data_IF_934853156926
#
_entry.id   IF_934853156926
#
_cell.length_a   1.000
_cell.length_b   1.000
_cell.length_c   1.000
_cell.angle_alpha   90.00
_cell.angle_beta   90.00
_cell.angle_gamma   90.00
#
_symmetry.space_group_name_H-M   'P 1'
#
loop_
_entity.id
_entity.type
_entity.pdbx_description
1 polymer ?
#
# COMPACT_ATOMS: atom_id res chain seq x y z
N UNK A 1 25.97 12.21 9.92
CA UNK A 1 26.24 13.80 9.19
C UNK A 1 24.17 13.70 8.58
N UNK A 2 23.29 14.26 9.61
CA UNK A 2 22.52 14.03 8.84
C UNK A 2 21.92 15.13 7.82
N UNK A 3 21.50 14.83 6.35
CA UNK A 3 20.87 14.98 5.44
C UNK A 3 19.99 16.02 5.68
N UNK A 4 20.07 17.24 5.61
CA UNK A 4 18.62 18.25 6.14
C UNK A 4 17.60 18.24 4.85
N UNK A 5 16.40 17.19 5.69
CA UNK A 5 15.30 16.76 4.59
C UNK A 5 14.96 18.07 3.65
N UNK A 6 14.18 18.21 2.52
CA UNK A 6 13.70 19.10 2.07
C UNK A 6 13.04 20.00 3.00
N UNK A 7 13.24 21.31 2.98
CA UNK A 7 12.15 22.13 3.58
C UNK A 7 11.15 22.38 2.94
N UNK A 8 9.90 22.06 3.69
CA UNK A 8 8.61 22.44 3.35
C UNK A 8 8.17 23.93 3.01
N UNK A 9 9.02 24.72 2.28
CA UNK A 9 8.15 25.82 1.59
C UNK A 9 6.73 25.89 1.13
N UNK A 10 6.11 26.85 1.31
CA UNK A 10 4.60 26.53 1.63
C UNK A 10 4.11 26.23 0.34
N UNK A 11 4.55 26.14 -0.70
CA UNK A 11 3.78 25.54 -1.99
C UNK A 11 3.08 24.25 -2.49
N UNK A 12 3.38 23.36 -1.54
CA UNK A 12 2.47 22.36 -1.24
C UNK A 12 1.37 22.35 -0.53
N UNK A 13 1.27 23.24 0.56
CA UNK A 13 -0.26 24.16 0.84
C UNK A 13 -1.12 24.53 0.05
N UNK A 14 -0.37 25.47 -1.32
CA UNK A 14 -1.37 26.56 -2.05
C UNK A 14 -1.62 25.74 -3.47
N UNK A 15 -1.84 24.56 -3.56
CA UNK A 15 -3.00 24.17 -4.52
C UNK A 15 -4.03 24.71 -4.50
N UNK A 16 -4.01 25.66 -5.27
CA UNK A 16 -5.08 26.85 -5.09
C UNK A 16 -6.01 26.24 -5.57
N UNK A 17 -7.40 25.83 -5.02
CA UNK A 17 -9.05 25.67 -5.29
C UNK A 17 -8.98 26.30 -7.23
N UNK A 18 -8.74 26.20 -8.14
CA UNK A 18 -8.92 26.67 -9.67
C UNK A 18 -9.22 25.31 -9.80
N UNK A 19 -10.64 24.97 -10.50
CA UNK A 19 -11.11 23.87 -10.33
C UNK A 19 -10.23 23.44 -11.97
N UNK A 20 -9.32 22.58 -11.80
CA UNK A 20 -8.82 22.03 -12.95
C UNK A 20 -9.92 20.53 -13.57
N UNK A 21 -9.65 20.14 -14.45
CA UNK A 21 -10.56 18.49 -15.09
C UNK A 21 -9.99 17.57 -14.26
N UNK A 22 -10.93 16.97 -13.23
CA UNK A 22 -10.33 15.72 -12.70
C UNK A 22 -10.83 14.79 -13.88
N UNK A 23 -10.30 13.61 -14.51
CA UNK A 23 -10.74 12.99 -14.94
C UNK A 23 -11.52 11.39 -13.87
N UNK A 24 -12.72 11.20 -14.30
CA UNK A 24 -13.08 10.25 -13.28
C UNK A 24 -12.69 9.39 -13.90
N UNK A 25 -12.27 7.96 -13.16
CA UNK A 25 -11.55 6.81 -13.49
C UNK A 25 -12.88 6.13 -12.70
N UNK A 26 -14.21 5.48 -13.00
CA UNK A 26 -14.64 4.26 -12.74
C UNK A 26 -14.35 3.04 -12.97
N UNK A 27 -14.19 2.22 -12.07
CA UNK A 27 -13.84 0.88 -12.16
C UNK A 27 -15.20 -0.22 -12.55
N UNK A 28 -15.47 -1.34 -13.39
CA UNK A 28 -16.82 -2.17 -13.06
C UNK A 28 -17.38 -2.38 -11.93
N UNK A 29 -17.07 -2.17 -10.56
CA UNK A 29 -17.10 -2.19 -9.52
C UNK A 29 -18.23 -0.70 -8.94
N UNK A 30 -17.45 0.54 -8.83
CA UNK A 30 -18.29 1.53 -8.95
C UNK A 30 -16.88 2.46 -8.02
N UNK A 31 -16.07 1.92 -7.77
CA UNK A 31 -15.20 2.42 -7.64
C UNK A 31 -14.46 3.96 -8.56
N UNK A 32 -14.68 4.98 -7.92
CA UNK A 32 -14.13 6.41 -8.48
C UNK A 32 -13.12 6.46 -7.52
N UNK A 33 -11.91 7.11 -8.93
CA UNK A 33 -10.55 7.52 -8.64
C UNK A 33 -10.40 8.74 -9.70
N UNK A 34 -10.59 9.81 -8.35
CA UNK A 34 -10.41 11.26 -9.27
C UNK A 34 -8.82 11.41 -9.60
N UNK A 35 -8.41 10.89 -10.57
CA UNK A 35 -6.79 11.42 -11.07
C UNK A 35 -6.63 12.35 -11.74
N UNK A 36 -6.38 13.53 -10.43
CA UNK A 36 -5.41 14.53 -11.41
C UNK A 36 -4.51 14.25 -12.72
N UNK A 37 -4.71 14.96 -13.95
CA UNK A 37 -4.29 14.94 -15.05
C UNK A 37 -3.04 15.49 -14.86
N UNK A 38 -2.20 16.00 -13.64
CA UNK A 38 -1.10 16.23 -13.31
C UNK A 38 -0.20 15.57 -12.38
N UNK A 39 1.47 14.74 -12.13
CA UNK A 39 1.58 14.25 -11.22
C UNK A 39 0.94 14.30 -9.62
N UNK A 40 1.06 13.33 -9.33
CA UNK A 40 0.22 12.69 -8.05
C UNK A 40 0.55 13.80 -6.35
N UNK A 41 0.08 13.60 -5.21
CA UNK A 41 0.52 14.93 -4.63
C UNK A 41 1.85 14.14 -4.28
N UNK A 42 2.73 13.03 -3.78
CA UNK A 42 3.78 12.53 -3.61
C UNK A 42 4.68 12.74 -5.05
N UNK A 43 4.55 12.47 -5.93
CA UNK A 43 5.51 13.20 -7.27
C UNK A 43 5.70 14.78 -7.29
N UNK A 44 4.51 15.21 -6.94
CA UNK A 44 4.55 16.99 -7.19
C UNK A 44 6.03 17.59 -6.01
N UNK A 45 5.51 17.17 -4.92
CA UNK A 45 5.92 17.45 -3.78
C UNK A 45 7.12 16.55 -3.09
N UNK A 46 7.54 15.72 -3.68
CA UNK A 46 8.58 14.53 -3.15
C UNK A 46 9.53 14.12 -4.09
N UNK A 47 9.19 14.27 -5.37
CA UNK A 47 9.93 13.94 -6.79
C UNK A 47 9.67 12.49 -7.03
N UNK A 48 8.78 11.64 -6.27
CA UNK A 48 8.67 10.43 -6.44
C UNK A 48 9.06 9.87 -8.40
N UNK A 49 9.27 9.08 -8.39
CA UNK A 49 9.38 8.63 -10.37
C UNK A 49 8.60 7.75 -10.72
N UNK A 50 7.87 7.69 -11.65
CA UNK A 50 7.12 6.24 -12.31
C UNK A 50 8.42 5.19 -11.68
N UNK A 51 9.57 5.03 -12.12
CA UNK A 51 10.29 3.89 -12.11
C UNK A 51 10.50 3.11 -10.29
N UNK A 52 10.36 4.47 -9.52
CA UNK A 52 10.05 3.75 -8.22
C UNK A 52 8.89 3.26 -7.76
N UNK A 53 7.54 3.89 -8.92
CA UNK A 53 6.37 2.86 -8.76
C UNK A 53 6.65 1.84 -9.09
N UNK A 54 7.29 1.57 -10.24
CA UNK A 54 7.45 0.11 -11.05
C UNK A 54 8.39 -0.75 -9.99
N UNK A 55 9.21 -0.29 -8.97
CA UNK A 55 9.87 -0.93 -7.98
C UNK A 55 8.76 -1.97 -7.04
N UNK A 56 7.25 -1.23 -6.66
CA UNK A 56 6.16 -1.94 -6.12
C UNK A 56 5.90 -3.15 -6.76
N UNK A 57 5.32 -2.83 -8.22
CA UNK A 57 5.04 -3.98 -8.62
C UNK A 57 5.64 -5.22 -9.38
N UNK A 58 7.07 -4.57 -9.91
CA UNK A 58 7.91 -5.77 -9.95
C UNK A 58 8.14 -6.56 -9.01
N UNK A 59 8.73 -6.08 -7.52
CA UNK A 59 8.77 -7.10 -6.32
C UNK A 59 7.79 -7.95 -5.82
N UNK A 60 6.15 -7.60 -5.86
CA UNK A 60 4.97 -7.74 -5.79
C UNK A 60 4.84 -9.21 -6.51
N UNK A 61 4.98 -9.05 -7.94
CA UNK A 61 5.33 -10.20 -9.30
C UNK A 61 6.53 -11.13 -8.76
N UNK A 62 7.28 -10.48 -7.97
CA UNK A 62 8.47 -12.03 -7.87
C UNK A 62 7.91 -12.60 -6.67
N UNK A 63 7.23 -11.89 -5.81
CA UNK A 63 6.53 -12.88 -4.72
C UNK A 63 5.46 -13.94 -5.53
N UNK A 64 4.36 -13.31 -6.27
CA UNK A 64 3.36 -14.01 -7.16
C UNK A 64 4.24 -14.99 -7.67
N UNK A 65 5.16 -14.83 -8.43
CA UNK A 65 6.17 -16.11 -9.22
C UNK A 65 6.40 -17.54 -8.64
N UNK A 66 6.18 -17.32 -6.65
CA UNK A 66 6.59 -18.22 -5.73
C UNK A 66 5.64 -18.40 -5.00
N UNK A 67 4.04 -17.79 -5.37
CA UNK A 67 3.26 -18.52 -5.29
C UNK A 67 2.27 -18.92 -6.36
N UNK A 68 2.03 -20.69 -5.91
CA UNK A 68 1.50 -21.40 -7.00
C UNK A 68 -0.46 -20.80 -7.27
N UNK A 69 -0.81 -20.27 -5.98
CA UNK A 69 -2.10 -19.64 -6.24
C UNK A 69 -2.22 -18.24 -6.75
N UNK A 70 -1.29 -17.43 -6.95
CA UNK A 70 -1.58 -16.32 -7.70
C UNK A 70 -1.59 -16.41 -9.31
N UNK A 71 -2.67 -15.28 -9.50
CA UNK A 71 -2.93 -14.95 -10.47
C UNK A 71 -2.56 -14.94 -12.05
N UNK A 72 -0.99 -13.39 -11.44
CA UNK A 72 -0.13 -13.71 -12.26
C UNK A 72 1.19 -13.89 -11.53
N UNK A 73 1.69 -14.63 -12.28
CA UNK A 73 3.06 -15.63 -12.38
C UNK A 73 4.37 -15.06 -12.78
N UNK A 74 3.77 -14.51 -13.68
CA UNK A 74 4.90 -14.35 -14.53
C UNK A 74 5.81 -12.78 -14.50
N UNK A 75 7.07 -13.11 -13.93
CA UNK A 75 7.67 -11.91 -13.48
C UNK A 75 7.81 -10.80 -14.87
N UNK A 76 8.00 -9.95 -14.27
CA UNK A 76 8.34 -8.36 -15.35
C UNK A 76 9.26 -7.48 -14.52
N UNK A 77 10.26 -7.02 -15.81
CA UNK A 77 10.78 -5.73 -15.26
C UNK A 77 10.66 -4.72 -15.22
N UNK A 78 11.45 -3.35 -14.39
CA UNK A 78 11.05 -1.79 -14.45
C UNK A 78 10.63 -1.15 -16.30
N UNK A 79 11.39 -1.90 -16.62
CA UNK A 79 11.53 -1.60 -18.21
C UNK A 79 10.28 -2.05 -18.81
N UNK A 80 9.92 -3.44 -18.47
CA UNK A 80 8.53 -3.62 -18.74
C UNK A 80 7.50 -2.96 -18.53
N UNK A 81 7.62 -2.39 -17.30
CA UNK A 81 6.19 -1.59 -16.75
C UNK A 81 6.39 -0.20 -17.43
N UNK A 82 7.34 0.29 -17.51
CA UNK A 82 7.61 1.72 -18.25
C UNK A 82 7.35 1.40 -19.86
N UNK A 83 7.44 0.46 -20.29
CA UNK A 83 6.54 0.37 -21.76
C UNK A 83 5.33 -0.30 -21.48
N UNK A 84 4.62 -0.43 -20.75
CA UNK A 84 3.24 -0.74 -20.35
C UNK A 84 2.42 0.20 -20.83
N UNK A 85 1.26 0.10 -21.23
CA UNK A 85 0.39 1.84 -21.48
C UNK A 85 -0.15 2.15 -20.23
N UNK A 86 -0.30 3.35 -20.53
CA UNK A 86 -1.02 4.25 -19.56
C UNK A 86 -2.54 4.00 -19.35
N UNK A 87 -2.86 3.77 -18.31
CA UNK A 87 -4.28 3.67 -18.21
C UNK A 87 -4.85 5.16 -17.54
N UNK A 88 -4.18 5.89 -16.60
CA UNK A 88 -4.24 7.80 -16.77
C UNK A 88 -2.86 7.82 -16.45
N UNK A 89 -2.47 8.76 -17.25
CA UNK A 89 -0.94 9.68 -16.80
C UNK A 89 -1.27 9.98 -15.02
N UNK A 90 0.10 9.85 -14.73
CA UNK A 90 1.09 9.56 -14.61
C UNK A 90 1.01 7.58 -14.53
N UNK A 91 -0.41 7.24 -13.98
CA UNK A 91 -0.55 5.54 -13.70
C UNK A 91 -0.68 4.77 -14.79
N UNK A 92 0.04 3.68 -14.79
CA UNK A 92 0.22 2.63 -15.88
C UNK A 92 -0.25 1.32 -15.89
N UNK A 93 -0.47 0.47 -16.94
CA UNK A 93 -1.37 -1.19 -16.08
C UNK A 93 -0.80 -1.63 -15.22
N UNK A 94 0.27 -1.85 -15.23
CA UNK A 94 1.22 -2.60 -14.39
C UNK A 94 1.07 -1.88 -12.68
N UNK A 95 0.18 -0.08 -12.60
CA UNK A 95 0.32 0.04 -11.19
C UNK A 95 -0.68 -0.37 -10.89
N UNK A 96 -2.06 -1.07 -11.42
CA UNK A 96 -3.48 -1.63 -11.35
C UNK A 96 -3.59 -2.47 -10.46
N UNK A 97 -4.62 -3.02 -9.60
CA UNK A 97 -4.71 -4.28 -8.82
C UNK A 97 -5.18 -5.11 -10.10
N UNK A 98 -5.81 -6.07 -10.07
CA UNK A 98 -6.15 -7.82 -10.46
C UNK A 98 -7.92 -7.22 -10.40
N UNK A 99 -8.38 -7.52 -11.34
CA UNK A 99 -10.12 -8.14 -11.36
C UNK A 99 -9.97 -9.36 -11.41
N UNK A 100 -10.56 -10.16 -10.66
CA UNK A 100 -10.96 -11.27 -10.33
C UNK A 100 -11.85 -11.86 -9.54
N UNK A 101 -12.66 -12.89 -9.63
CA UNK A 101 -13.40 -13.59 -8.30
C UNK A 101 -12.93 -14.51 -7.71
N UNK A 102 -13.12 -14.66 -6.46
CA UNK A 102 -12.66 -15.22 -5.42
C UNK A 102 -13.53 -14.94 -3.95
N UNK A 103 -12.91 -15.44 -2.81
CA UNK A 103 -13.57 -16.11 -1.40
C UNK A 103 -12.92 -15.87 -0.66
N UNK A 104 -12.69 -15.24 0.85
CA UNK A 104 -11.52 -15.44 1.59
C UNK A 104 -12.64 -15.95 2.85
N UNK A 105 -12.23 -16.90 3.77
CA UNK A 105 -12.76 -17.22 4.70
C UNK A 105 -12.01 -16.98 6.08
N UNK A 106 -11.85 -16.42 7.16
CA UNK A 106 -11.75 -15.97 7.99
C UNK A 106 -12.24 -16.62 9.39
N UNK A 107 -11.42 -17.37 10.29
CA UNK A 107 -11.75 -17.57 11.67
C UNK A 107 -11.22 -17.20 12.85
N UNK A 108 -12.19 -16.48 13.58
CA UNK A 108 -11.88 -16.11 14.74
C UNK A 108 -12.32 -16.75 16.17
N UNK A 109 -11.42 -16.77 16.95
CA UNK A 109 -12.06 -17.86 18.12
C UNK A 109 -11.08 -16.67 19.21
N UNK A 110 -11.36 -17.16 20.80
CA UNK A 110 -10.60 -16.68 21.87
C UNK A 110 -9.55 -17.02 21.88
N UNK A 111 -8.18 -16.40 22.72
CA UNK A 111 -7.06 -17.38 23.06
C UNK A 111 -7.01 -18.71 23.21
N UNK A 112 -8.13 -18.44 24.40
CA UNK A 112 -8.23 -20.03 25.44
C UNK A 112 -8.90 -21.05 24.47
N UNK A 113 -9.78 -21.01 23.71
CA UNK A 113 -9.79 -22.04 22.77
C UNK A 113 -8.87 -21.96 21.48
N UNK A 114 -7.88 -21.04 20.97
CA UNK A 114 -6.75 -21.11 20.15
C UNK A 114 -5.66 -22.24 20.53
N UNK A 115 -5.59 -22.58 21.85
CA UNK A 115 -4.51 -23.36 22.20
C UNK A 115 -4.58 -24.52 22.35
N UNK A 116 -6.32 -25.11 22.39
CA UNK A 116 -6.41 -26.35 21.66
C UNK A 116 -6.26 -27.13 20.30
N UNK A 117 -6.48 -25.83 19.31
CA UNK A 117 -6.70 -25.98 17.76
C UNK A 117 -4.84 -26.48 17.52
N UNK A 118 -5.47 -27.25 16.48
CA UNK A 118 -4.13 -28.05 15.72
C UNK A 118 -3.08 -27.06 15.38
N UNK A 119 -3.30 -26.07 14.80
CA UNK A 119 -2.69 -24.47 14.22
C UNK A 119 -2.08 -23.73 15.30
N UNK A 120 -0.59 -23.44 15.11
CA UNK A 120 0.05 -22.43 15.91
C UNK A 120 -1.66 -20.95 15.93
N UNK A 121 -1.76 -20.31 16.64
CA UNK A 121 -2.89 -19.48 16.68
C UNK A 121 -1.62 -18.09 16.59
N UNK A 122 -2.37 -17.02 15.64
CA UNK A 122 -1.90 -15.73 15.07
C UNK A 122 -3.06 -14.43 16.18
N UNK A 123 -2.65 -13.86 16.63
CA UNK A 123 -3.13 -12.92 17.86
C UNK A 123 -3.24 -11.80 16.55
N UNK A 124 -4.27 -11.30 17.06
CA UNK A 124 -4.52 -10.21 16.94
C UNK A 124 -4.17 -9.39 18.21
N UNK A 125 -2.60 -8.66 18.23
CA UNK A 125 -2.11 -7.79 19.49
C UNK A 125 -2.76 -6.62 19.43
N UNK A 126 -3.23 -5.79 18.36
CA UNK A 126 -3.36 -4.74 18.33
C UNK A 126 -4.71 -4.00 17.17
N UNK A 127 -5.69 -3.53 16.99
CA UNK A 127 -5.73 -2.24 15.96
C UNK A 127 -6.17 -1.14 15.62
N UNK A 128 -6.31 -0.35 14.88
CA UNK A 128 -6.75 1.31 14.67
C UNK A 128 -7.08 1.47 13.64
N UNK A 129 -8.48 1.97 14.04
CA UNK A 129 -9.03 2.53 13.12
C UNK A 129 -9.67 4.11 13.14
N UNK A 130 -9.48 5.03 12.39
CA UNK A 130 -9.70 6.26 11.74
C UNK A 130 -11.04 6.80 10.82
N UNK A 131 -11.45 7.37 10.73
CA UNK A 131 -12.92 8.05 10.09
C UNK A 131 -12.12 9.17 9.36
N UNK A 132 -11.86 9.63 8.39
CA UNK A 132 -11.34 11.25 8.04
C UNK A 132 -13.32 11.64 7.78
N UNK A 133 -13.42 12.59 8.86
CA UNK A 133 -14.64 13.32 7.99
C UNK A 133 -14.68 14.60 7.50
N UNK A 134 -14.71 14.25 6.15
CA UNK A 134 -14.32 14.53 5.07
C UNK A 134 -16.07 14.81 4.37
N UNK A 135 -16.60 15.83 4.18
CA UNK A 135 -18.32 16.36 3.51
C UNK A 135 -18.09 15.66 2.27
N UNK A 136 -16.99 15.73 1.98
CA UNK A 136 -16.81 14.18 0.64
C UNK A 136 -15.15 14.16 0.04
N UNK A 137 -14.97 12.78 0.51
CA UNK A 137 -14.10 12.07 -0.22
C UNK A 137 -13.65 12.03 -1.54
N UNK A 138 -14.47 13.48 -2.29
CA UNK A 138 -14.39 13.62 -3.48
C UNK A 138 -13.97 15.18 -4.01
N UNK A 139 -14.43 16.00 -3.17
CA UNK A 139 -13.96 17.25 -3.53
C UNK A 139 -13.33 18.28 -2.99
N UNK A 140 -12.80 17.75 -1.75
CA UNK A 140 -11.47 18.48 -0.84
C UNK A 140 -10.05 17.37 -0.51
N UNK A 141 -9.23 17.24 -1.71
CA UNK A 141 -8.23 16.59 -1.55
C UNK A 141 -7.29 17.49 -0.76
N UNK A 142 -7.02 17.12 0.54
CA UNK A 142 -5.89 17.88 1.42
C UNK A 142 -5.21 16.34 0.93
N UNK A 143 -3.94 17.36 0.52
CA UNK A 143 -2.67 16.67 -0.04
C UNK A 143 -2.40 15.63 1.08
N UNK A 144 -2.92 15.78 2.94
CA UNK A 144 -2.11 15.20 3.71
C UNK A 144 -3.22 13.83 4.17
N UNK A 145 -4.11 13.97 3.19
CA UNK A 145 -5.64 12.69 3.72
C UNK A 145 -5.21 11.57 4.03
N UNK A 146 -4.02 10.95 3.62
CA UNK A 146 -3.46 9.61 3.92
C UNK A 146 -2.72 9.55 4.82
N UNK A 147 -2.09 10.66 4.92
CA UNK A 147 -0.88 10.63 5.97
C UNK A 147 -1.72 10.92 7.72
N UNK A 148 -2.34 11.52 7.60
CA UNK A 148 -2.42 12.29 9.02
C UNK A 148 -3.08 11.11 9.87
N UNK A 149 -4.14 10.31 9.21
CA UNK A 149 -5.47 9.44 9.23
C UNK A 149 -4.37 8.30 9.78
N UNK A 150 -3.23 7.42 9.04
CA UNK A 150 -2.76 6.58 8.52
C UNK A 150 -1.75 6.70 10.05
N UNK A 151 -1.31 7.84 10.05
CA UNK A 151 -0.51 8.15 11.60
C UNK A 151 -1.58 7.89 13.09
N UNK A 152 -2.27 8.57 13.16
CA UNK A 152 -3.43 8.17 13.86
C UNK A 152 -3.85 6.58 13.77
N UNK A 153 -3.81 5.48 13.01
CA UNK A 153 -4.62 4.46 13.30
C UNK A 153 -3.59 3.72 13.34
N UNK A 154 -1.85 4.01 13.11
CA UNK A 154 -0.93 3.62 13.40
C UNK A 154 -0.28 3.74 14.90
N UNK A 155 -0.60 4.88 15.84
CA UNK A 155 -0.39 5.22 17.14
C UNK A 155 -1.66 4.00 18.01
N UNK A 156 -2.71 4.09 17.49
CA UNK A 156 -3.63 3.14 17.91
C UNK A 156 -3.11 1.92 17.98
N UNK A 157 -2.92 0.82 16.82
CA UNK A 157 -2.27 -0.17 16.77
C UNK A 157 -1.19 -0.59 17.25
N UNK A 158 0.02 0.24 16.93
CA UNK A 158 1.63 0.23 17.90
C UNK A 158 1.14 -0.25 19.36
N UNK A 159 0.45 0.97 19.88
CA UNK A 159 0.02 1.01 21.46
C UNK A 159 -0.30 0.08 21.69
N UNK A 160 -1.88 -0.20 21.21
CA UNK A 160 -2.39 -1.35 21.75
C UNK A 160 -1.08 -2.87 22.01
N UNK A 161 -0.68 -2.81 21.15
CA UNK A 161 0.66 -3.98 20.42
C UNK A 161 1.43 -4.01 21.88
N UNK A 162 2.07 -2.81 21.87
CA UNK A 162 3.36 -2.96 22.42
C UNK A 162 4.47 -2.65 21.79
N UNK A 163 4.18 -2.47 20.39
CA UNK A 163 5.47 -2.52 19.54
C UNK A 163 5.27 -1.29 18.91
N UNK A 164 6.51 -0.66 17.77
CA UNK A 164 6.76 0.13 16.81
C UNK A 164 6.83 -0.55 15.51
N UNK A 165 7.03 0.53 14.24
CA UNK A 165 7.06 0.22 13.37
C UNK A 165 9.02 -0.75 13.18
N UNK A 166 9.81 -0.12 13.97
CA UNK A 166 11.01 -1.20 13.76
C UNK A 166 10.81 -2.81 13.93
N UNK A 167 9.71 -3.25 14.62
CA UNK A 167 9.35 -4.32 15.60
C UNK A 167 8.41 -4.91 14.37
N UNK A 168 7.99 -4.78 13.26
CA UNK A 168 7.60 -5.52 12.07
C UNK A 168 8.52 -6.18 11.08
N UNK A 169 8.58 -7.42 11.35
CA UNK A 169 9.21 -8.00 10.41
C UNK A 169 8.39 -9.00 8.74
N UNK A 170 6.81 -8.64 8.84
CA UNK A 170 6.50 -8.41 7.45
C UNK A 170 5.39 -7.47 7.76
N UNK A 171 5.14 -7.02 6.42
CA UNK A 171 4.27 -6.06 6.06
C UNK A 171 2.99 -6.48 5.16
N UNK A 172 1.65 -6.47 5.17
CA UNK A 172 0.49 -6.95 4.16
C UNK A 172 -0.17 -5.63 4.02
N UNK A 173 -0.33 -4.90 2.82
CA UNK A 173 -0.80 -3.52 2.91
C UNK A 173 -1.81 -3.76 1.66
N UNK A 174 -2.75 -2.91 1.42
CA UNK A 174 -4.07 -3.06 0.86
C UNK A 174 -2.89 -2.27 -0.97
N UNK A 175 -3.05 -2.67 -1.92
CA UNK A 175 -2.40 -2.31 -2.59
C UNK A 175 -3.04 -2.35 -3.74
N UNK A 176 -4.30 -2.06 -3.97
CA UNK A 176 -5.25 -1.74 -5.25
C UNK A 176 -4.32 -0.75 -6.38
N UNK A 177 -3.63 0.00 -6.00
CA UNK A 177 -2.40 0.84 -7.01
C UNK A 177 -0.88 0.88 -6.14
N UNK A 178 0.32 1.20 -7.12
CA UNK A 178 1.32 0.86 -6.45
C UNK A 178 1.50 2.24 -5.96
N UNK A 179 0.89 3.41 -5.87
CA UNK A 179 1.07 4.92 -5.31
C UNK A 179 0.38 4.76 -3.81
N UNK A 180 -0.16 3.24 -3.64
CA UNK A 180 -1.09 3.07 -2.16
C UNK A 180 -0.22 2.70 -1.31
N UNK A 181 0.93 1.96 -1.59
CA UNK A 181 1.89 1.19 -1.15
C UNK A 181 2.64 2.30 -0.40
N UNK A 182 3.17 3.12 -1.34
CA UNK A 182 3.90 4.46 -0.70
C UNK A 182 3.13 4.93 0.30
N UNK A 183 1.91 5.35 0.03
CA UNK A 183 1.38 6.19 1.28
C UNK A 183 1.36 5.17 2.27
N UNK A 184 0.82 3.96 2.31
CA UNK A 184 1.13 3.07 4.12
C UNK A 184 2.37 2.87 4.37
N UNK A 185 3.49 2.93 3.81
CA UNK A 185 4.97 2.70 4.29
C UNK A 185 4.88 4.16 5.05
N UNK A 186 4.98 5.54 4.31
CA UNK A 186 4.68 6.61 4.87
C UNK A 186 3.51 7.06 6.34
N UNK A 187 2.54 6.34 6.00
CA UNK A 187 1.41 6.86 7.04
C UNK A 187 1.56 6.03 7.97
N UNK A 188 1.77 4.81 7.82
CA UNK A 188 2.11 3.70 9.03
C UNK A 188 3.86 4.03 9.21
N UNK A 189 4.77 4.73 9.19
CA UNK A 189 5.85 5.43 10.19
C UNK A 189 7.13 4.15 9.46
N UNK A 190 6.58 3.53 8.69
CA UNK A 190 7.92 2.60 8.07
C UNK A 190 9.24 3.54 7.66
N UNK A 191 8.61 4.85 7.14
CA UNK A 191 10.16 5.49 6.42
C UNK A 191 9.53 6.96 6.80
N UNK A 192 10.24 7.93 6.70
CA UNK A 192 10.03 9.54 6.70
C UNK A 192 8.84 9.81 5.55
N UNK A 193 8.04 11.05 5.60
CA UNK A 193 7.35 11.75 4.18
C UNK A 193 8.13 11.94 3.40
N UNK A 194 7.63 11.35 2.20
CA UNK A 194 8.50 11.92 0.96
C UNK A 194 9.92 11.27 1.06
N UNK A 195 9.81 9.83 1.85
CA UNK A 195 10.89 9.12 1.78
C UNK A 195 10.21 7.36 0.81
N UNK A 196 9.63 7.04 0.48
CA UNK A 196 8.84 6.20 -0.22
C UNK A 196 9.52 5.34 -1.46
N UNK A 197 9.82 6.77 -1.94
CA UNK A 197 10.33 6.20 -3.05
C UNK A 197 11.73 5.59 -3.32
N UNK A 198 12.33 6.03 -2.43
CA UNK A 198 13.71 5.73 -2.54
C UNK A 198 13.83 4.32 -1.50
N UNK A 199 12.70 3.95 -0.60
CA UNK A 199 12.74 3.07 0.21
C UNK A 199 12.64 1.84 -0.10
N UNK A 200 11.53 2.15 -1.39
CA UNK A 200 11.20 0.56 -2.11
C UNK A 200 11.79 0.13 -3.36
N UNK A 201 12.47 1.55 -4.08
CA UNK A 201 13.67 1.32 -4.80
C UNK A 201 15.17 0.32 -4.29
N UNK A 202 15.25 0.17 -2.92
CA UNK A 202 16.21 0.08 -2.38
C UNK A 202 16.14 -1.72 -1.91
N UNK A 203 15.06 -2.17 -2.68
CA UNK A 203 14.59 -3.73 -2.33
C UNK A 203 14.31 -3.90 -1.16
N UNK A 204 13.74 -3.11 -0.22
CA UNK A 204 13.50 -3.22 1.19
C UNK A 204 12.31 -3.77 1.16
N UNK A 205 11.07 -4.13 0.46
CA UNK A 205 9.88 -4.95 0.38
C UNK A 205 10.01 -6.27 -0.03
N UNK A 206 11.41 -6.67 -0.62
CA UNK A 206 11.31 -8.14 -1.02
C UNK A 206 11.58 -9.45 -0.03
N UNK A 207 11.03 -10.31 -0.04
CA UNK A 207 12.06 -11.43 0.65
C UNK A 207 13.33 -11.56 1.28
N UNK A 208 13.55 -11.26 2.56
CA UNK A 208 14.84 -11.46 2.98
C UNK A 208 15.41 -9.40 2.87
N UNK A 209 14.56 -8.67 2.39
CA UNK A 209 14.64 -7.04 2.27
C UNK A 209 14.31 -7.37 4.20
N UNK A 210 14.48 -5.57 4.36
CA UNK A 210 14.25 -5.10 5.76
C UNK A 210 12.84 -5.09 6.62
N UNK A 211 11.95 -5.29 5.07
CA UNK A 211 10.32 -5.18 5.51
C UNK A 211 9.71 -6.04 4.20
N UNK A 212 9.60 -7.12 4.32
CA UNK A 212 8.98 -7.64 3.33
C UNK A 212 7.51 -7.67 3.04
N UNK A 213 7.42 -7.38 1.94
CA UNK A 213 5.55 -6.76 1.64
C UNK A 213 5.15 -7.69 0.63
N UNK A 214 3.38 -7.79 1.46
CA UNK A 214 2.94 -8.53 0.35
C UNK A 214 3.39 -10.00 -0.29
N UNK A 215 3.68 -10.58 0.52
CA UNK A 215 4.72 -12.04 0.38
C UNK A 215 4.25 -13.16 -0.29
N UNK A 216 2.69 -12.78 -0.94
CA UNK A 216 2.23 -14.01 -1.92
C UNK A 216 1.99 -13.26 -3.09
N UNK A 217 2.29 -11.88 -3.28
CA UNK A 217 2.06 -10.76 -4.64
C UNK A 217 1.03 -9.88 -4.19
N UNK A 218 0.22 -10.23 -3.11
CA UNK A 218 -0.39 -8.63 -3.41
C UNK A 218 -1.80 -8.50 -4.18
N UNK A 219 -2.62 -7.68 -4.59
CA UNK A 219 -3.69 -7.33 -4.97
C UNK A 219 -3.25 -7.28 -6.68
N UNK A 220 -1.52 -6.46 -6.59
CA UNK A 220 -1.20 -6.28 -8.19
C UNK A 220 -0.82 -7.25 -8.59
N UNK A 221 -0.97 -8.79 -7.75
CA UNK A 221 -0.62 -9.79 -8.52
C UNK A 221 -0.84 -11.60 -8.33
N UNK A 222 -1.42 -11.39 -6.65
CA UNK A 222 -2.12 -12.51 -6.29
C UNK A 222 -3.34 -12.66 -6.63
N UNK A 223 -4.24 -11.72 -6.23
CA UNK A 223 -5.67 -11.54 -6.34
C UNK A 223 -6.12 -10.36 -5.67
N UNK A 224 -7.23 -10.01 -6.02
CA UNK A 224 -8.21 -9.11 -5.70
C UNK A 224 -9.24 -9.23 -4.68
N UNK A 225 -9.46 -9.42 -3.23
CA UNK A 225 -10.59 -9.73 -2.54
C UNK A 225 -10.09 -8.63 -1.18
N UNK A 226 -10.68 -7.47 -1.72
CA UNK A 226 -10.69 -6.10 -0.62
C UNK A 226 -9.80 -6.18 0.44
N UNK A 227 -8.77 -6.78 0.09
CA UNK A 227 -7.45 -6.45 1.23
C UNK A 227 -7.77 -7.84 2.39
N UNK A 228 -8.99 -8.74 1.89
CA UNK A 228 -8.85 -9.88 2.89
C UNK A 228 -8.15 -11.05 2.49
N UNK A 229 -7.40 -11.51 1.40
CA UNK A 229 -6.19 -12.13 1.27
C UNK A 229 -5.21 -11.47 1.82
N UNK A 230 -4.85 -10.56 2.29
CA UNK A 230 -3.68 -10.07 3.01
C UNK A 230 -3.59 -10.01 4.20
N UNK A 231 -5.04 -10.49 4.48
CA UNK A 231 -4.66 -10.92 6.28
C UNK A 231 -4.52 -12.66 6.41
N UNK A 232 -5.04 -13.29 5.06
CA UNK A 232 -4.61 -14.98 4.75
C UNK A 232 -3.50 -14.78 5.08
N UNK A 233 -2.78 -14.20 4.64
CA UNK A 233 -0.86 -14.43 3.96
C UNK A 233 -0.44 -13.60 5.31
N UNK A 234 -0.72 -12.86 6.27
CA UNK A 234 -0.49 -12.58 7.17
C UNK A 234 -0.56 -13.21 8.24
N UNK A 235 -1.48 -14.44 8.28
CA UNK A 235 -1.56 -15.47 9.05
C UNK A 235 -0.62 -16.46 8.85
N UNK A 236 0.02 -16.76 7.69
CA UNK A 236 0.11 -17.73 6.85
C UNK A 236 1.88 -17.38 7.26
N UNK A 237 2.72 -16.03 7.41
CA UNK A 237 3.57 -15.41 7.74
C UNK A 237 3.91 -15.82 9.68
N UNK A 238 2.91 -14.72 10.18
CA UNK A 238 2.50 -15.67 11.48
C UNK A 238 2.56 -17.22 12.14
N UNK A 239 2.88 -17.85 11.03
CA UNK A 239 2.71 -19.62 11.58
C UNK A 239 3.96 -19.91 10.84
N UNK A 240 5.03 -19.66 9.93
CA UNK A 240 5.75 -20.17 9.69
C UNK A 240 5.09 -21.01 8.36
#
# INVERSE_FOLDING_TARGET
>A
MRVPGPRLDGRCHQANSTSRPLDLLGDNHGNFILVPREPGPIQRCYGTTSEQLAHVGVTFRKHASMNPNAVMQNPFTVEDHQASRFICDPLRLLDYCLINDGAVCIIMTTRERARDLRKRPVLISGFGAREAYTESSIANFDLNFWYDEAQDMARQAYGMAGVGPGDVDAFMCYDNFSPTVLFALEGLGFCGRGESGPFVEGGTLKLGGKLPTNTDGGHLSNSYMQGWELNVEAVRQGRG
#
